data_IF_189483622233
#
_entry.id   IF_189483622233
#
_cell.length_a   1.000
_cell.length_b   1.000
_cell.length_c   1.000
_cell.angle_alpha   90.00
_cell.angle_beta   90.00
_cell.angle_gamma   90.00
#
_symmetry.space_group_name_H-M   'P 1'
#
loop_
_entity.id
_entity.type
_entity.pdbx_description
1 polymer ?
#
# COMPACT_ATOMS: atom_id res chain seq x y z
N UNK A 1 50.85 -39.28 -11.77
CA UNK A 1 51.14 -38.04 -10.44
C UNK A 1 50.46 -37.09 -10.38
N UNK A 2 48.94 -37.19 -9.39
CA UNK A 2 48.45 -36.98 -8.53
C UNK A 2 48.77 -35.51 -7.94
N UNK A 3 49.16 -34.82 -7.90
CA UNK A 3 49.44 -33.62 -6.73
C UNK A 3 49.17 -32.39 -7.92
N UNK A 4 48.48 -31.76 -7.38
CA UNK A 4 48.28 -30.78 -6.08
C UNK A 4 46.57 -30.20 -5.25
N UNK A 5 46.17 -31.16 -3.85
CA UNK A 5 46.55 -30.17 -3.00
C UNK A 5 45.72 -28.30 -3.19
N UNK A 6 44.75 -29.23 -2.65
CA UNK A 6 43.51 -28.31 -2.20
C UNK A 6 43.85 -26.95 -2.36
N UNK A 7 42.95 -26.35 -3.15
CA UNK A 7 42.73 -24.70 -2.98
C UNK A 7 41.24 -25.14 -2.56
N UNK A 8 41.01 -24.23 -1.88
CA UNK A 8 39.72 -23.67 -1.08
C UNK A 8 38.79 -23.91 -1.92
N UNK A 9 37.61 -24.30 -1.40
CA UNK A 9 36.13 -23.94 -2.22
C UNK A 9 36.16 -22.75 -3.27
N UNK A 10 35.52 -23.11 -4.45
CA UNK A 10 35.84 -21.95 -5.31
C UNK A 10 34.85 -21.29 -4.63
N UNK A 11 34.82 -19.89 -5.49
CA UNK A 11 33.98 -18.41 -5.00
C UNK A 11 32.79 -19.17 -5.57
N UNK A 12 31.37 -18.89 -4.66
CA UNK A 12 30.31 -18.85 -5.09
C UNK A 12 29.95 -17.87 -6.54
N UNK A 13 29.07 -18.60 -7.48
CA UNK A 13 28.71 -17.46 -8.52
C UNK A 13 27.72 -15.83 -7.92
N UNK A 14 27.08 -16.24 -7.09
CA UNK A 14 26.43 -15.17 -6.11
C UNK A 14 27.64 -14.05 -5.75
N UNK A 15 28.47 -14.79 -5.06
CA UNK A 15 29.07 -13.76 -3.88
C UNK A 15 30.26 -13.32 -5.10
N UNK A 16 30.50 -13.32 -6.76
CA UNK A 16 31.20 -12.88 -7.65
C UNK A 16 30.39 -11.88 -8.28
N UNK A 17 29.06 -11.74 -8.82
CA UNK A 17 28.27 -11.14 -9.09
C UNK A 17 28.36 -9.91 -7.89
N UNK A 18 28.49 -10.08 -6.75
CA UNK A 18 28.19 -8.99 -5.72
C UNK A 18 29.27 -8.14 -5.66
N UNK A 19 30.30 -8.77 -5.97
CA UNK A 19 31.79 -8.32 -5.96
C UNK A 19 31.67 -7.56 -7.07
N UNK A 20 31.68 -8.02 -8.58
CA UNK A 20 31.72 -7.28 -9.65
C UNK A 20 30.58 -5.70 -9.74
N UNK A 21 29.77 -6.16 -8.92
CA UNK A 21 28.86 -4.78 -9.40
C UNK A 21 29.30 -3.92 -7.50
N UNK A 22 29.71 -3.98 -7.50
CA UNK A 22 30.08 -3.16 -5.89
C UNK A 22 28.98 -3.75 -4.59
N UNK A 23 28.17 -4.43 -4.55
CA UNK A 23 27.42 -4.11 -3.55
C UNK A 23 27.93 -5.30 -2.58
N UNK A 24 29.07 -6.27 -2.96
CA UNK A 24 29.25 -7.05 -1.62
C UNK A 24 30.15 -6.46 -0.41
N UNK A 25 29.63 -6.64 0.78
CA UNK A 25 29.71 -6.03 1.95
C UNK A 25 31.50 -6.13 2.25
N UNK A 26 31.78 -5.54 3.32
CA UNK A 26 33.42 -5.74 3.41
C UNK A 26 34.50 -6.98 3.76
N UNK A 27 33.69 -7.74 4.11
CA UNK A 27 33.99 -9.09 4.55
C UNK A 27 33.78 -10.01 3.25
N UNK A 28 32.64 -10.10 2.34
CA UNK A 28 32.66 -10.98 1.26
C UNK A 28 33.41 -10.30 0.46
N UNK A 29 33.68 -8.79 -0.09
CA UNK A 29 34.67 -8.30 -0.57
C UNK A 29 36.33 -8.82 -0.46
N UNK A 30 36.59 -9.28 0.89
CA UNK A 30 38.08 -9.38 1.43
C UNK A 30 38.05 -10.90 1.36
N UNK A 31 37.33 -11.89 1.13
CA UNK A 31 37.51 -12.82 0.93
C UNK A 31 37.49 -13.24 -0.25
N UNK A 32 37.04 -12.34 -1.46
CA UNK A 32 36.79 -12.77 -2.48
C UNK A 32 38.22 -12.11 -3.19
N UNK A 33 38.51 -11.15 -2.61
CA UNK A 33 39.81 -10.63 -2.97
C UNK A 33 41.20 -11.52 -2.60
N UNK A 34 41.04 -12.13 -0.75
CA UNK A 34 42.11 -12.98 -1.08
C UNK A 34 42.18 -14.08 -1.51
N UNK A 35 41.00 -14.92 -2.09
CA UNK A 35 40.98 -16.02 -2.95
C UNK A 35 41.60 -15.89 -4.35
N UNK A 36 41.47 -14.40 -4.81
CA UNK A 36 41.69 -14.25 -6.51
C UNK A 36 43.02 -13.88 -6.17
N UNK A 37 43.64 -13.48 -5.08
CA UNK A 37 45.26 -13.44 -4.52
C UNK A 37 45.86 -14.70 -5.06
N UNK A 38 45.05 -16.01 -4.57
CA UNK A 38 45.81 -17.27 -5.32
C UNK A 38 45.73 -17.44 -6.42
N UNK A 39 46.58 -18.45 -7.10
CA UNK A 39 46.31 -18.82 -8.31
C UNK A 39 44.98 -19.87 -8.75
N UNK A 40 43.71 -19.40 -8.65
CA UNK A 40 42.22 -19.84 -8.90
C UNK A 40 41.77 -20.20 -10.23
N UNK A 41 42.53 -20.53 -11.41
CA UNK A 41 42.23 -20.48 -12.86
C UNK A 41 40.86 -20.27 -13.27
N UNK A 42 39.73 -21.21 -12.77
CA UNK A 42 38.53 -21.19 -12.74
C UNK A 42 37.53 -20.33 -12.17
N UNK A 43 38.50 -20.21 -10.98
CA UNK A 43 37.26 -18.37 -10.85
C UNK A 43 37.92 -17.06 -11.03
N UNK A 44 39.63 -16.81 -12.16
CA UNK A 44 39.77 -15.65 -12.38
C UNK A 44 39.24 -16.07 -14.26
N UNK A 45 38.57 -16.82 -14.77
CA UNK A 45 38.54 -17.41 -16.30
C UNK A 45 36.67 -16.62 -15.68
N UNK A 46 36.06 -17.26 -15.08
CA UNK A 46 34.49 -16.95 -14.79
C UNK A 46 34.53 -15.25 -13.90
N UNK A 47 35.28 -14.64 -13.68
CA UNK A 47 35.43 -13.23 -13.23
C UNK A 47 35.45 -12.08 -14.82
N UNK A 48 36.63 -13.01 -15.46
CA UNK A 48 36.53 -12.59 -17.04
C UNK A 48 35.89 -12.34 -17.68
N UNK A 49 34.30 -13.60 -17.75
CA UNK A 49 33.41 -13.83 -18.42
C UNK A 49 32.66 -12.93 -17.92
N UNK A 50 32.25 -13.08 -16.82
CA UNK A 50 31.04 -12.39 -16.30
C UNK A 50 31.38 -10.59 -16.09
N UNK A 51 32.69 -9.95 -15.64
CA UNK A 51 32.94 -8.67 -16.03
C UNK A 51 33.10 -8.45 -17.49
N UNK A 52 33.51 -8.90 -18.44
CA UNK A 52 32.94 -8.77 -19.95
C UNK A 52 31.34 -8.66 -20.32
N UNK A 53 30.81 -9.16 -19.88
CA UNK A 53 29.60 -9.42 -19.60
C UNK A 53 28.48 -8.28 -19.22
N UNK A 54 28.97 -8.10 -18.14
CA UNK A 54 28.67 -6.68 -17.22
C UNK A 54 29.06 -5.47 -17.71
N UNK A 55 30.40 -5.44 -18.55
CA UNK A 55 30.85 -4.02 -19.25
C UNK A 55 29.91 -4.06 -20.54
N UNK A 56 29.77 -5.16 -21.42
CA UNK A 56 28.74 -4.90 -22.45
C UNK A 56 27.70 -4.07 -22.00
N UNK A 57 27.03 -4.69 -21.02
CA UNK A 57 25.49 -4.11 -20.21
C UNK A 57 25.43 -2.97 -19.75
N UNK A 58 26.86 -2.46 -19.74
CA UNK A 58 26.83 -0.95 -18.80
C UNK A 58 26.97 0.05 -20.30
N UNK A 59 27.57 -0.34 -20.97
CA UNK A 59 27.78 0.45 -22.52
C UNK A 59 26.20 -0.05 -23.24
N UNK A 60 25.54 -0.22 -23.42
CA UNK A 60 23.97 -0.31 -23.65
C UNK A 60 23.38 0.37 -22.99
N UNK A 61 24.08 0.48 -21.47
CA UNK A 61 22.86 1.45 -20.17
C UNK A 61 22.65 3.12 -20.87
N UNK A 62 21.48 3.17 -20.76
CA UNK A 62 21.19 4.93 -20.89
C UNK A 62 21.96 5.79 -20.08
N UNK A 63 22.23 7.21 -20.14
CA UNK A 63 22.32 7.63 -19.33
C UNK A 63 22.21 8.25 -18.05
N UNK A 64 22.75 8.11 -16.81
CA UNK A 64 22.23 8.57 -15.58
C UNK A 64 21.29 9.08 -15.27
N UNK A 65 19.89 8.69 -15.02
CA UNK A 65 18.63 9.16 -14.99
C UNK A 65 19.01 10.35 -14.62
N UNK A 66 18.63 11.41 -14.93
CA UNK A 66 18.49 12.96 -14.32
C UNK A 66 17.73 12.80 -13.24
N UNK A 67 18.43 13.58 -11.58
CA UNK A 67 17.82 13.24 -10.87
C UNK A 67 16.24 14.01 -10.74
N UNK A 68 15.73 15.13 -11.61
CA UNK A 68 14.17 15.60 -11.50
C UNK A 68 13.62 14.22 -12.33
N UNK A 69 13.68 13.17 -13.20
CA UNK A 69 13.19 12.36 -13.46
C UNK A 69 13.07 11.19 -12.23
N UNK A 70 13.94 11.31 -11.50
CA UNK A 70 14.34 10.03 -10.56
C UNK A 70 12.95 10.26 -9.49
N UNK A 71 13.17 11.59 -8.69
CA UNK A 71 12.72 12.45 -7.87
C UNK A 71 11.25 12.65 -8.32
N UNK A 72 10.89 12.36 -9.93
CA UNK A 72 9.27 12.62 -9.80
C UNK A 72 8.79 11.34 -9.83
N UNK A 73 9.84 10.42 -10.10
CA UNK A 73 9.39 8.69 -10.18
C UNK A 73 8.97 8.46 -8.48
N UNK A 74 10.03 8.49 -8.26
CA UNK A 74 9.91 8.32 -6.04
C UNK A 74 8.79 9.08 -5.83
N UNK A 75 8.47 10.65 -6.11
CA UNK A 75 7.04 11.45 -5.53
C UNK A 75 5.81 10.51 -6.03
N UNK A 76 5.60 9.61 -6.89
CA UNK A 76 4.32 8.78 -7.26
C UNK A 76 4.18 8.11 -5.92
N UNK A 77 5.18 7.64 -5.01
CA UNK A 77 5.14 6.27 -4.37
C UNK A 77 5.47 7.27 -2.64
N UNK A 78 5.65 8.66 -2.69
CA UNK A 78 5.69 8.76 -1.37
C UNK A 78 4.02 9.43 -0.90
N UNK A 79 4.03 8.89 0.60
CA UNK A 79 3.18 9.45 1.58
C UNK A 79 2.59 10.30 1.48
N UNK A 80 1.52 10.49 0.57
CA UNK A 80 0.90 12.35 0.41
C UNK A 80 0.61 12.35 1.90
N UNK A 81 1.29 13.23 2.52
CA UNK A 81 1.22 14.23 3.45
C UNK A 81 -0.78 14.50 2.69
N UNK A 82 -1.85 14.07 4.20
CA UNK A 82 -2.94 14.59 3.85
C UNK A 82 -2.56 16.17 3.90
N UNK A 83 -3.09 16.86 2.49
CA UNK A 83 -2.64 17.98 2.61
C UNK A 83 -3.64 18.63 3.61
N UNK A 84 -2.50 19.63 4.73
CA UNK A 84 -3.43 20.11 5.25
C UNK A 84 -4.05 21.51 4.69
N UNK A 85 -5.06 21.07 4.06
CA UNK A 85 -5.70 21.93 3.32
C UNK A 85 -6.54 23.53 4.06
N UNK A 86 -6.21 24.27 4.21
CA UNK A 86 -6.96 25.43 4.94
C UNK A 86 -8.09 25.16 4.87
N UNK A 87 -9.01 25.21 6.15
CA UNK A 87 -10.28 24.68 6.54
C UNK A 87 -11.35 25.66 6.32
N UNK A 88 -11.45 25.55 4.63
CA UNK A 88 -11.88 26.37 3.84
C UNK A 88 -12.36 25.36 2.76
N UNK A 89 -11.99 24.03 2.87
CA UNK A 89 -12.68 23.75 1.59
C UNK A 89 -13.93 23.35 2.35
N UNK A 90 -15.09 23.83 1.68
CA UNK A 90 -16.45 23.82 2.56
C UNK A 90 -16.90 22.62 3.15
N UNK A 91 -17.18 22.08 4.18
CA UNK A 91 -17.67 20.87 4.71
C UNK A 91 -19.11 20.50 4.62
N UNK A 92 -19.32 19.82 3.31
CA UNK A 92 -20.48 19.28 2.90
C UNK A 92 -21.07 18.57 3.70
N UNK A 93 -22.25 18.64 3.81
CA UNK A 93 -23.49 17.60 4.69
C UNK A 93 -24.11 16.47 3.71
N UNK A 94 -22.99 15.45 4.31
CA UNK A 94 -24.18 14.17 3.42
C UNK A 94 -25.36 13.98 3.59
N UNK A 95 -26.14 13.67 2.11
CA UNK A 95 -27.86 13.38 2.77
C UNK A 95 -27.94 12.21 2.65
N UNK A 96 -29.03 11.86 3.64
CA UNK A 96 -29.43 10.56 3.93
C UNK A 96 -30.50 10.26 2.93
N UNK A 97 -29.81 8.94 1.84
CA UNK A 97 -30.98 8.91 0.77
C UNK A 97 -31.92 7.61 1.32
N UNK A 98 -31.60 6.46 1.98
CA UNK A 98 -32.03 5.22 2.58
C UNK A 98 -31.07 5.18 3.81
N UNK A 99 -31.93 4.60 4.82
CA UNK A 99 -31.70 4.29 6.62
C UNK A 99 -32.41 2.85 6.57
N UNK A 100 -32.02 1.83 6.95
CA UNK A 100 -32.73 0.77 7.01
C UNK A 100 -33.20 0.87 8.37
N UNK A 101 -32.81 1.57 9.28
CA UNK A 101 -33.35 1.41 10.53
C UNK A 101 -35.45 2.12 10.61
N UNK A 102 -35.19 3.24 9.61
CA UNK A 102 -36.28 4.27 9.23
C UNK A 102 -37.20 3.69 8.39
N UNK A 103 -36.20 2.82 7.37
CA UNK A 103 -37.29 2.22 6.31
C UNK A 103 -37.00 0.78 6.25
N UNK A 104 -37.68 -0.16 6.66
CA UNK A 104 -37.75 -1.88 6.69
C UNK A 104 -37.64 -2.22 5.13
N UNK A 105 -36.48 -3.11 5.35
CA UNK A 105 -36.13 -3.89 4.13
C UNK A 105 -36.90 -4.89 3.99
N UNK A 106 -37.75 -5.15 2.74
CA UNK A 106 -38.75 -5.99 2.42
C UNK A 106 -37.51 -7.20 2.72
N UNK A 107 -38.80 -8.30 3.26
CA UNK A 107 -38.06 -9.96 3.60
C UNK A 107 -37.19 -10.42 2.95
N UNK A 108 -37.45 -10.15 0.93
CA UNK A 108 -36.98 -10.92 0.06
C UNK A 108 -35.29 -10.43 -0.13
N UNK A 109 -35.05 -9.08 0.51
CA UNK A 109 -33.91 -8.80 0.61
C UNK A 109 -32.90 -8.67 1.50
N UNK A 110 -33.45 -9.13 2.76
CA UNK A 110 -32.79 -9.45 4.00
C UNK A 110 -31.69 -10.57 3.29
N UNK A 111 -30.21 -10.47 3.54
CA UNK A 111 -29.57 -11.29 3.98
C UNK A 111 -30.02 -12.74 5.20
N UNK A 112 -30.27 -13.65 5.10
CA UNK A 112 -30.13 -14.50 5.98
C UNK A 112 -29.15 -14.27 6.82
N UNK A 113 -29.16 -14.51 8.26
CA UNK A 113 -27.82 -13.33 9.28
C UNK A 113 -27.78 -12.45 9.62
N UNK A 114 -27.97 -11.97 11.06
CA UNK A 114 -27.72 -10.48 11.18
C UNK A 114 -28.82 -9.07 11.44
N UNK A 115 -28.21 -8.79 12.68
CA UNK A 115 -29.46 -7.10 12.30
C UNK A 115 -27.84 -6.35 11.80
N UNK A 116 -27.74 -6.41 10.13
CA UNK A 116 -27.17 -5.84 9.36
C UNK A 116 -28.01 -4.29 9.27
N UNK A 117 -27.68 -3.33 9.85
CA UNK A 117 -28.06 -2.02 9.20
C UNK A 117 -27.22 -1.31 8.16
N UNK A 118 -27.65 -1.14 7.17
CA UNK A 118 -27.52 -0.33 5.59
C UNK A 118 -28.46 1.59 5.72
N UNK A 119 -27.20 1.91 5.34
CA UNK A 119 -27.05 3.50 5.00
C UNK A 119 -26.84 3.77 3.68
N UNK A 120 -27.04 4.59 2.78
CA UNK A 120 -26.73 5.07 1.35
C UNK A 120 -26.93 6.71 1.79
N UNK A 121 -25.61 7.08 1.85
CA UNK A 121 -25.84 8.86 1.15
C UNK A 121 -25.21 9.16 0.18
N UNK A 122 -25.96 10.28 -0.22
CA UNK A 122 -25.63 11.54 -1.01
C UNK A 122 -24.37 12.07 -1.31
N UNK A 123 -23.14 12.38 -1.87
CA UNK A 123 -21.80 13.19 -1.36
C UNK A 123 -21.70 14.14 -2.88
N UNK A 124 -22.82 15.16 -2.97
CA UNK A 124 -22.87 15.75 -4.39
C UNK A 124 -23.45 14.50 -5.11
N UNK A 125 -22.51 14.47 -6.05
CA UNK A 125 -22.94 13.54 -7.60
C UNK A 125 -22.15 12.08 -7.25
N UNK A 126 -21.63 11.90 -6.33
CA UNK A 126 -21.67 10.95 -5.70
C UNK A 126 -22.53 10.13 -4.53
N UNK A 127 -22.69 8.77 -4.28
CA UNK A 127 -22.70 7.94 -3.02
C UNK A 127 -22.09 7.29 -2.71
N UNK A 128 -22.32 6.64 -1.14
CA UNK A 128 -21.88 6.16 -0.51
C UNK A 128 -23.13 4.69 0.63
N UNK A 129 -22.48 3.97 0.18
CA UNK A 129 -23.33 2.84 0.96
C UNK A 129 -22.59 2.32 2.10
N UNK A 130 -22.48 2.27 3.28
CA UNK A 130 -22.68 1.63 4.39
C UNK A 130 -23.47 0.54 4.72
N UNK A 131 -22.75 -0.75 5.84
CA UNK A 131 -23.23 -1.70 5.92
C UNK A 131 -22.75 -1.88 7.27
N UNK A 132 -23.70 -2.08 8.48
CA UNK A 132 -23.18 -1.98 9.56
C UNK A 132 -23.60 -3.36 10.28
N UNK A 133 -22.63 -4.17 10.95
CA UNK A 133 -22.63 -6.01 11.42
C UNK A 133 -22.02 -5.44 12.55
N UNK A 134 -23.07 -6.54 13.72
CA UNK A 134 -22.90 -7.11 14.62
C UNK A 134 -21.97 -7.87 14.25
N UNK A 135 -20.31 -7.62 15.30
CA UNK A 135 -19.64 -8.51 15.55
C UNK A 135 -19.28 -9.12 17.07
N UNK A 136 -19.68 -8.08 17.74
CA UNK A 136 -20.09 -8.56 19.42
C UNK A 136 -20.80 -7.91 20.22
N UNK A 137 -20.75 -7.93 21.70
CA UNK A 137 -21.75 -6.89 22.60
C UNK A 137 -21.05 -5.25 22.42
N UNK A 138 -19.99 -5.18 22.21
CA UNK A 138 -18.87 -3.91 21.97
C UNK A 138 -18.41 -3.33 20.57
N UNK A 139 -18.58 -4.24 19.61
CA UNK A 139 -18.24 -4.36 18.62
C UNK A 139 -18.72 -3.98 17.54
N UNK A 140 -18.52 -3.61 16.17
CA UNK A 140 -19.14 -3.65 14.63
C UNK A 140 -18.45 -3.50 13.59
N UNK A 141 -18.46 -4.38 12.67
CA UNK A 141 -17.57 -4.00 11.58
C UNK A 141 -18.69 -3.13 10.74
N UNK A 142 -17.41 -1.98 10.25
CA UNK A 142 -18.25 -1.37 9.06
C UNK A 142 -17.65 -1.51 7.52
N UNK A 143 -18.21 -2.08 6.81
CA UNK A 143 -18.25 -2.05 5.53
C UNK A 143 -18.61 -1.09 4.93
N UNK A 144 -17.92 -0.80 3.74
CA UNK A 144 -18.36 1.06 3.27
C UNK A 144 -17.98 0.62 1.17
N UNK A 145 -18.95 1.02 0.35
CA UNK A 145 -18.47 0.82 -1.05
C UNK A 145 -18.94 2.25 -1.22
N UNK A 146 -17.74 3.34 -2.01
CA UNK A 146 -18.16 4.69 -2.23
C UNK A 146 -18.15 4.83 -4.03
N UNK A 147 -19.22 5.21 -4.47
CA UNK A 147 -19.58 5.00 -5.90
C UNK A 147 -19.22 6.66 -6.35
N UNK A 148 -17.87 6.99 -6.75
CA UNK A 148 -17.09 8.21 -7.36
C UNK A 148 -16.58 8.10 -8.13
N UNK A 149 -16.18 8.53 -9.21
CA UNK A 149 -14.54 8.60 -9.96
C UNK A 149 -13.46 8.26 -8.78
N UNK A 150 -12.33 7.50 -9.85
CA UNK A 150 -11.43 7.02 -9.08
C UNK A 150 -11.35 7.11 -7.47
N UNK A 151 -12.23 6.16 -6.75
CA UNK A 151 -12.87 5.70 -5.62
C UNK A 151 -11.60 6.04 -4.72
N UNK A 152 -10.14 5.47 -5.35
CA UNK A 152 -8.74 4.96 -4.72
C UNK A 152 -8.11 6.90 -4.04
N UNK A 153 -8.75 7.44 -4.54
CA UNK A 153 -7.96 9.13 -4.54
C UNK A 153 -9.40 9.16 -3.04
N UNK A 154 -9.89 9.17 -2.47
CA UNK A 154 -11.30 9.26 -1.65
C UNK A 154 -10.85 8.74 -0.51
N UNK A 155 -10.62 9.29 1.05
CA UNK A 155 -10.00 8.72 2.07
C UNK A 155 -11.51 8.87 3.00
N UNK A 156 -11.66 7.70 3.22
CA UNK A 156 -12.69 7.35 4.68
C UNK A 156 -11.83 7.76 6.13
N UNK A 157 -12.84 8.31 6.72
CA UNK A 157 -12.73 8.33 8.01
C UNK A 157 -13.58 8.45 9.36
N UNK A 158 -13.22 7.53 10.10
CA UNK A 158 -14.30 7.79 11.14
C UNK A 158 -13.55 7.66 12.54
N UNK A 159 -14.28 8.77 13.00
CA UNK A 159 -14.23 9.19 14.59
C UNK A 159 -15.31 8.43 15.73
N UNK A 160 -15.03 7.75 16.60
CA UNK A 160 -16.10 7.47 17.69
C UNK A 160 -15.19 7.14 18.68
N UNK A 161 -16.01 7.48 20.02
CA UNK A 161 -15.37 8.12 21.03
C UNK A 161 -14.00 8.92 21.21
N UNK A 162 -12.77 8.02 21.12
CA UNK A 162 -11.76 8.90 21.34
C UNK A 162 -10.74 7.77 19.91
N UNK A 163 -11.35 6.70 19.32
CA UNK A 163 -10.37 6.12 18.73
C UNK A 163 -10.71 7.11 17.31
N UNK A 164 -9.93 7.06 16.28
CA UNK A 164 -10.02 7.59 14.84
C UNK A 164 -9.37 6.05 13.93
N UNK A 165 -10.34 6.01 13.23
CA UNK A 165 -10.29 4.74 12.32
C UNK A 165 -9.89 5.67 10.67
N UNK A 166 -9.34 5.04 9.53
CA UNK A 166 -9.02 5.62 8.72
C UNK A 166 -8.46 4.88 7.57
N UNK A 167 -9.56 4.53 6.41
CA UNK A 167 -9.15 3.57 5.27
C UNK A 167 -9.35 4.40 4.11
N UNK A 168 -9.04 3.78 2.80
CA UNK A 168 -8.97 4.29 1.66
C UNK A 168 -10.16 3.27 0.88
N UNK A 169 -10.89 3.90 -0.27
CA UNK A 169 -11.36 2.92 -0.93
C UNK A 169 -10.72 1.90 -1.60
N UNK A 170 -10.49 0.98 -1.91
CA UNK A 170 -9.79 0.16 -3.19
C UNK A 170 -10.45 0.95 -4.70
N UNK A 171 -10.02 0.88 -5.53
CA UNK A 171 -10.33 0.79 -7.25
C UNK A 171 -11.48 0.42 -7.49
N UNK A 172 -12.25 -0.37 -6.48
CA UNK A 172 -14.06 -1.04 -6.85
C UNK A 172 -14.96 -0.09 -5.76
N UNK A 173 -13.96 1.08 -5.12
CA UNK A 173 -14.87 1.57 -4.07
C UNK A 173 -15.12 0.93 -2.68
N UNK A 174 -14.64 -0.30 -2.71
CA UNK A 174 -14.75 -0.83 -1.32
C UNK A 174 -14.55 -0.64 -0.08
N UNK A 175 -14.46 -0.55 1.20
CA UNK A 175 -13.53 -0.44 2.41
C UNK A 175 -13.83 -1.04 3.55
N UNK A 176 -13.21 -1.50 4.66
CA UNK A 176 -13.87 -2.14 6.05
C UNK A 176 -13.13 -1.60 6.86
N UNK A 177 -13.80 -1.32 7.96
CA UNK A 177 -13.52 -1.15 9.46
C UNK A 177 -13.56 -2.19 10.14
N UNK A 178 -12.91 -2.65 10.46
CA UNK A 178 -13.16 -4.21 11.99
C UNK A 178 -12.90 -3.77 13.05
N UNK A 179 -13.73 -4.15 14.17
CA UNK A 179 -13.37 -3.89 15.15
C UNK A 179 -14.16 -2.48 15.92
N UNK A 180 -15.14 -1.57 15.17
CA UNK A 180 -15.11 -0.45 15.43
C UNK A 180 -15.78 -0.02 17.08
N UNK A 181 -15.61 -0.04 17.82
CA UNK A 181 -16.13 0.34 19.17
C UNK A 181 -17.44 0.78 19.38
N UNK A 182 -18.82 0.37 19.49
CA UNK A 182 -19.98 0.93 19.90
C UNK A 182 -20.13 2.65 20.56
N UNK A 183 -21.15 3.19 19.84
CA UNK A 183 -21.50 4.35 19.92
C UNK A 183 -21.58 5.47 18.85
N UNK A 184 -21.95 7.03 19.64
CA UNK A 184 -21.99 7.41 18.41
C UNK A 184 -20.47 8.40 17.41
N UNK A 185 -20.93 7.56 16.19
CA UNK A 185 -19.64 7.93 15.01
C UNK A 185 -19.53 9.26 14.55
N UNK A 186 -18.90 9.95 13.93
CA UNK A 186 -18.86 11.06 12.99
C UNK A 186 -17.87 10.27 11.90
N UNK A 187 -18.16 10.28 10.81
CA UNK A 187 -17.60 9.32 9.31
C UNK A 187 -17.54 10.89 8.27
N UNK A 188 -16.53 10.91 7.78
CA UNK A 188 -15.89 11.99 6.72
C UNK A 188 -15.11 11.27 5.65
N UNK A 189 -16.25 11.81 4.75
CA UNK A 189 -15.34 11.27 3.47
C UNK A 189 -14.23 12.69 2.84
N UNK A 190 -13.01 12.37 2.36
CA UNK A 190 -12.19 13.53 1.98
C UNK A 190 -11.97 12.45 1.00
N UNK A 191 -11.91 13.53 -0.11
CA UNK A 191 -11.47 13.72 -1.69
C UNK A 191 -11.54 14.65 -2.70
N UNK A 192 -11.02 14.28 -4.43
CA UNK A 192 -11.06 15.73 -4.73
C UNK A 192 -12.01 16.60 -5.09
N UNK A 193 -13.53 16.16 -4.54
CA UNK A 193 -14.15 17.07 -4.86
C UNK A 193 -15.13 16.97 -3.28
N UNK A 194 -14.13 17.17 -2.36
CA UNK A 194 -14.09 18.23 -1.11
C UNK A 194 -14.41 16.90 -0.13
N UNK A 195 -14.88 17.96 1.48
CA UNK A 195 -15.02 17.24 2.42
C UNK A 195 -16.58 16.80 2.65
N UNK A 196 -16.88 15.57 2.56
CA UNK A 196 -18.05 15.60 2.88
C UNK A 196 -18.65 14.40 4.39
N UNK A 197 -19.35 15.09 5.21
CA UNK A 197 -19.14 14.51 6.58
C UNK A 197 -21.04 14.54 6.93
N UNK A 198 -21.46 12.97 7.63
CA UNK A 198 -22.28 12.61 7.15
C UNK A 198 -22.55 12.75 8.68
N UNK A 199 -24.07 13.07 8.89
CA UNK A 199 -24.83 13.33 10.43
C UNK A 199 -24.33 12.40 11.27
N UNK A 200 -24.30 12.80 12.44
CA UNK A 200 -23.99 11.74 13.70
C UNK A 200 -24.52 10.23 13.51
N UNK A 201 -23.98 9.02 13.47
CA UNK A 201 -24.67 7.94 13.52
C UNK A 201 -24.31 6.95 14.77
N UNK A 202 -25.48 6.72 15.16
CA UNK A 202 -25.42 5.18 16.06
C UNK A 202 -25.15 4.23 15.69
N UNK A 203 -23.81 3.56 16.25
CA UNK A 203 -22.55 2.36 15.41
C UNK A 203 -23.29 1.72 17.34
#
# INVERSE_FOLDING_TARGET
MKNERRIGAHLDTHKLLDYLDGQADTTSRREVEEHLGLPCPACRDLLHEFGALLERMRLDRIDEVPEELRARALAVFAPREAPTLPQRVAEMLARILFDSLSQPIPEAARRAVGEVRRLRLGLGEHSLELEFETESAETRSVRGRLDAPDPQLHRVELLIAAERLSGWADASGVFTFERVPRGTARITVVGPAGHYRLPPLEL
#
